data_IF_655057159173
#
_entry.id   IF_655057159173
#
_cell.length_a   1.000
_cell.length_b   1.000
_cell.length_c   1.000
_cell.angle_alpha   90.00
_cell.angle_beta   90.00
_cell.angle_gamma   90.00
#
_symmetry.space_group_name_H-M   'P 1'
#
loop_
_entity.id
_entity.type
_entity.pdbx_description
1 polymer ?
#
# COMPACT_ATOMS: atom_id res chain seq x y z
N UNK A 1 1.04 -32.78 -9.01
CA UNK A 1 0.41 -32.03 -9.11
C UNK A 1 1.46 -30.38 -9.03
N UNK A 2 1.23 -29.83 -10.11
CA UNK A 2 1.71 -28.45 -10.28
C UNK A 2 0.87 -27.83 -9.27
N UNK A 3 1.41 -26.67 -8.32
CA UNK A 3 1.16 -25.56 -8.03
C UNK A 3 1.38 -24.65 -8.51
N UNK A 4 0.00 -23.92 -9.17
CA UNK A 4 0.24 -22.41 -9.72
C UNK A 4 0.74 -21.37 -8.99
N UNK A 5 1.69 -21.27 -9.48
CA UNK A 5 1.77 -19.82 -8.60
C UNK A 5 0.90 -19.02 -8.78
N UNK A 6 0.73 -18.18 -7.44
CA UNK A 6 -0.82 -17.10 -7.37
C UNK A 6 -0.45 -16.03 -8.39
N UNK A 7 -0.99 -15.73 -9.34
CA UNK A 7 -0.68 -14.96 -10.75
C UNK A 7 -1.29 -13.41 -9.96
N UNK A 8 -0.34 -12.79 -10.09
CA UNK A 8 -0.61 -11.19 -9.53
C UNK A 8 -1.72 -10.60 -10.46
N UNK A 9 -2.84 -10.17 -9.90
CA UNK A 9 -4.33 -9.49 -10.45
C UNK A 9 -3.51 -8.30 -11.61
N UNK A 10 -4.44 -8.45 -12.44
CA UNK A 10 -3.96 -7.29 -13.79
C UNK A 10 -3.63 -5.83 -13.46
N UNK A 11 -5.24 -5.67 -12.67
CA UNK A 11 -5.26 -4.70 -12.50
C UNK A 11 -4.19 -3.82 -11.54
N UNK A 12 -4.02 -4.87 -10.43
CA UNK A 12 -2.99 -4.50 -9.68
C UNK A 12 -1.68 -3.83 -10.20
N UNK A 13 -1.34 -4.91 -10.92
CA UNK A 13 0.02 -4.68 -11.62
C UNK A 13 -0.04 -3.22 -12.33
N UNK A 14 -1.33 -3.23 -13.02
CA UNK A 14 -1.40 -1.43 -13.53
C UNK A 14 -1.14 -0.08 -12.79
N UNK A 15 -1.70 -0.61 -11.34
CA UNK A 15 -1.50 0.77 -10.75
C UNK A 15 0.18 0.35 -10.11
N UNK A 16 0.65 -0.67 -9.98
CA UNK A 16 2.19 -0.62 -9.93
C UNK A 16 3.16 -0.16 -10.93
N UNK A 17 2.66 -0.32 -12.13
CA UNK A 17 3.32 0.26 -13.23
C UNK A 17 2.58 1.84 -13.34
N UNK A 18 2.01 2.05 -13.83
CA UNK A 18 1.81 3.18 -13.93
C UNK A 18 2.09 4.58 -12.54
N UNK A 19 2.18 3.82 -11.12
CA UNK A 19 2.76 4.89 -10.27
C UNK A 19 4.22 4.96 -10.05
N UNK A 20 5.01 3.92 -10.86
CA UNK A 20 6.06 3.47 -11.13
C UNK A 20 6.58 4.89 -12.33
N UNK A 21 5.43 5.30 -13.26
CA UNK A 21 6.08 5.60 -14.76
C UNK A 21 6.41 7.50 -13.92
N UNK A 22 7.21 8.33 -14.45
CA UNK A 22 6.93 9.85 -14.34
C UNK A 22 6.34 10.31 -15.48
N UNK A 23 5.95 9.68 -16.07
CA UNK A 23 4.88 10.50 -17.46
C UNK A 23 3.55 9.66 -17.31
N UNK A 24 2.99 9.22 -16.14
CA UNK A 24 1.92 8.56 -15.79
C UNK A 24 1.10 10.04 -14.73
N UNK A 25 0.03 11.09 -15.04
CA UNK A 25 -0.66 11.69 -13.84
C UNK A 25 -1.36 10.97 -12.90
N UNK A 26 -1.02 11.33 -11.64
CA UNK A 26 -1.69 11.12 -10.64
C UNK A 26 -3.29 10.91 -10.98
N UNK A 27 -3.70 11.62 -11.44
CA UNK A 27 -4.92 11.71 -11.91
C UNK A 27 -5.74 10.10 -12.34
N UNK A 28 -4.60 9.77 -13.94
CA UNK A 28 -4.74 8.48 -14.61
C UNK A 28 -4.28 7.43 -13.37
N UNK A 29 -3.71 7.46 -12.28
CA UNK A 29 -3.49 6.74 -11.32
C UNK A 29 -4.84 6.54 -10.14
N UNK A 30 -5.08 7.40 -10.18
CA UNK A 30 -6.79 7.43 -9.54
C UNK A 30 -7.81 6.78 -9.77
N UNK A 31 -7.76 6.88 -11.80
CA UNK A 31 -8.31 6.18 -12.16
C UNK A 31 -8.50 4.82 -12.45
N UNK A 32 -7.27 4.39 -12.00
CA UNK A 32 -7.30 2.63 -11.94
C UNK A 32 -7.31 2.21 -10.43
N UNK A 33 -7.31 3.24 -9.91
CA UNK A 33 -7.41 2.75 -8.68
C UNK A 33 -8.92 2.67 -8.23
N UNK A 34 -9.36 3.59 -8.80
CA UNK A 34 -11.11 3.41 -8.39
C UNK A 34 -12.07 2.18 -9.34
N UNK A 35 -11.44 1.19 -10.21
CA UNK A 35 -11.73 0.20 -10.63
C UNK A 35 -10.91 -1.02 -9.77
N UNK A 36 -10.85 -0.64 -8.69
CA UNK A 36 -10.10 -1.51 -7.56
C UNK A 36 -11.07 -1.46 -6.05
N UNK A 37 -12.27 -1.69 -5.63
CA UNK A 37 -12.54 -1.80 -4.57
C UNK A 37 -11.67 -1.47 -3.37
N UNK A 38 -11.06 -3.37 -3.00
CA UNK A 38 -10.36 -3.17 -2.33
C UNK A 38 -9.07 -1.88 -2.05
N UNK A 39 -8.55 -1.38 -3.29
CA UNK A 39 -7.24 -0.58 -2.81
C UNK A 39 -8.11 0.70 -3.02
N UNK A 40 -9.29 0.82 -3.36
CA UNK A 40 -10.18 2.47 -3.01
C UNK A 40 -10.15 2.64 -1.95
N UNK A 41 -10.72 1.34 -0.58
CA UNK A 41 -10.70 1.42 0.81
C UNK A 41 -9.79 1.86 1.43
N UNK A 42 -8.37 1.38 1.28
CA UNK A 42 -6.71 1.14 1.36
C UNK A 42 -6.37 2.87 1.13
N UNK A 43 -6.64 3.18 0.36
CA UNK A 43 -5.71 4.50 -0.31
C UNK A 43 -6.69 5.44 0.55
N UNK A 44 -7.90 5.41 0.81
CA UNK A 44 -8.76 6.21 1.83
C UNK A 44 -8.66 6.01 3.10
N UNK A 45 -8.46 5.10 3.50
CA UNK A 45 -8.16 4.65 4.37
C UNK A 45 -6.40 5.69 5.35
N UNK A 46 -5.20 5.02 4.64
CA UNK A 46 -4.44 5.45 4.63
C UNK A 46 -4.45 6.98 4.63
N UNK A 47 -4.75 7.79 3.31
CA UNK A 47 -5.31 8.81 3.29
C UNK A 47 -5.73 9.58 4.72
N UNK A 48 -6.66 8.94 5.44
CA UNK A 48 -7.54 9.87 6.25
C UNK A 48 -6.24 9.06 8.04
N UNK A 49 -5.53 8.50 7.91
CA UNK A 49 -4.66 7.75 8.92
C UNK A 49 -3.84 9.31 9.50
N UNK A 50 -3.48 9.31 10.82
CA UNK A 50 -2.96 10.13 11.51
C UNK A 50 -1.47 10.68 10.96
N UNK A 51 -1.02 9.89 10.34
CA UNK A 51 0.14 10.31 9.56
C UNK A 51 -0.20 11.11 8.21
N UNK A 52 -0.96 11.07 7.73
CA UNK A 52 -1.28 11.55 6.25
C UNK A 52 -2.38 12.80 6.41
N UNK A 53 -3.23 12.53 7.64
CA UNK A 53 -4.42 13.61 7.87
C UNK A 53 -3.83 14.43 8.32
N UNK A 54 -4.27 16.15 7.32
CA UNK A 54 -3.88 17.02 7.79
C UNK A 54 -5.01 17.79 8.97
N UNK A 55 -5.60 17.40 9.49
CA UNK A 55 -7.30 18.16 9.31
C UNK A 55 -8.10 17.89 8.52
N UNK A 56 -8.38 17.51 7.37
CA UNK A 56 -9.55 17.81 6.84
C UNK A 56 -9.77 16.08 6.30
N UNK A 57 -10.68 15.46 6.08
CA UNK A 57 -11.06 14.06 6.04
C UNK A 57 -11.25 13.84 4.46
N UNK A 58 -10.48 13.03 3.93
CA UNK A 58 -10.59 12.57 2.44
C UNK A 58 -11.68 11.96 2.20
N UNK A 59 -13.06 12.31 0.97
CA UNK A 59 -13.67 11.79 0.68
C UNK A 59 -13.25 10.98 -0.72
N UNK A 60 -12.22 11.65 -1.37
CA UNK A 60 -12.33 10.95 -2.74
C UNK A 60 -10.97 10.74 -3.06
N UNK A 61 -11.06 9.43 -4.34
CA UNK A 61 -9.72 8.73 -4.62
C UNK A 61 -8.66 9.81 -5.07
N UNK A 62 -9.56 11.06 -5.68
CA UNK A 62 -8.41 11.46 -6.54
C UNK A 62 -7.80 12.48 -5.42
N UNK A 63 -8.45 13.09 -4.25
CA UNK A 63 -7.69 13.54 -3.31
C UNK A 63 -6.89 13.00 -2.24
N UNK A 64 -7.15 11.67 -2.42
CA UNK A 64 -6.35 10.88 -1.96
C UNK A 64 -4.96 10.40 -2.07
N UNK A 65 -5.09 10.65 -3.48
CA UNK A 65 -3.87 9.99 -4.21
C UNK A 65 -2.77 11.26 -4.19
N UNK A 66 -3.61 12.74 -3.87
CA UNK A 66 -2.60 13.72 -3.81
C UNK A 66 -2.32 14.13 -2.88
N UNK A 67 -3.15 13.77 -1.39
CA UNK A 67 -1.74 13.63 -0.05
C UNK A 67 -1.14 12.42 -0.15
N UNK A 68 -1.62 11.47 -0.75
CA UNK A 68 0.02 10.34 -0.83
C UNK A 68 0.77 10.28 -1.69
N UNK A 69 0.76 10.60 -2.76
CA UNK A 69 1.47 11.02 -3.75
C UNK A 69 1.76 9.22 -4.22
N UNK A 70 2.50 9.08 -5.51
CA UNK A 70 2.57 8.26 -6.56
C UNK A 70 3.48 7.07 -6.03
N UNK A 71 3.95 7.72 -4.75
CA UNK A 71 5.19 6.70 -4.29
C UNK A 71 4.14 6.09 -2.94
N UNK A 72 3.92 6.40 -2.39
CA UNK A 72 2.80 5.89 -1.49
C UNK A 72 2.01 4.83 -1.89
N UNK A 73 1.24 5.31 -2.98
CA UNK A 73 0.25 4.20 -3.88
C UNK A 73 0.76 3.23 -4.09
N UNK A 74 2.17 3.26 -4.87
CA UNK A 74 2.84 2.44 -5.18
C UNK A 74 3.18 1.19 -4.45
N UNK A 75 3.71 1.87 -3.12
CA UNK A 75 3.87 0.78 -1.97
C UNK A 75 2.85 0.20 -1.70
N UNK A 76 2.02 0.63 -1.44
CA UNK A 76 0.41 0.46 -1.18
C UNK A 76 -0.11 -0.92 -1.85
N UNK A 77 0.08 -0.39 -3.06
CA UNK A 77 -0.50 -1.59 -4.54
C UNK A 77 0.28 -3.22 -4.86
N UNK A 78 1.90 -2.79 -3.95
CA UNK A 78 2.96 -3.46 -3.77
C UNK A 78 2.52 -4.20 -2.65
N UNK A 79 1.85 -4.21 -1.59
CA UNK A 79 1.69 -4.80 -0.42
C UNK A 79 0.33 -5.44 -0.72
N UNK A 80 -0.53 -4.56 -1.68
CA UNK A 80 -2.40 -5.83 -1.82
C UNK A 80 -1.34 -6.68 -2.84
N UNK A 81 -0.68 -6.46 -3.85
CA UNK A 81 -0.38 -7.62 -4.93
C UNK A 81 0.09 -9.03 -4.15
N UNK A 82 1.24 -8.72 -2.66
CA UNK A 82 1.79 -9.56 -1.61
C UNK A 82 0.51 -9.76 -0.94
N UNK A 83 -0.35 -9.80 -0.39
CA UNK A 83 -1.49 -10.26 0.09
C UNK A 83 -2.62 -10.70 -0.62
N UNK A 84 -2.75 -10.89 -1.76
CA UNK A 84 -3.31 -11.31 -2.56
C UNK A 84 -3.06 -12.59 -2.98
N UNK A 85 -1.57 -12.59 -2.84
CA UNK A 85 -0.48 -13.83 -3.38
C UNK A 85 0.03 -14.82 -1.84
N UNK A 86 -0.60 -14.03 -1.27
CA UNK A 86 -0.08 -14.80 0.53
C UNK A 86 -1.58 -15.49 0.84
N UNK A 87 -2.60 -14.88 0.39
CA UNK A 87 -4.24 -14.88 1.01
C UNK A 87 -4.05 -16.82 0.67
N UNK A 88 -3.81 -17.43 -0.49
CA UNK A 88 -3.80 -18.26 -0.64
C UNK A 88 -3.28 -19.74 -0.21
N UNK A 89 -2.09 -19.07 0.59
CA UNK A 89 -1.66 -19.80 1.85
C UNK A 89 -1.89 -20.15 2.86
N UNK A 90 -2.42 -20.93 3.46
CA UNK A 90 -3.12 -21.05 5.04
C UNK A 90 -1.58 -20.87 5.77
N UNK A 91 -1.82 -20.34 6.36
CA UNK A 91 -1.13 -18.99 7.35
C UNK A 91 -0.86 -19.87 8.71
N UNK A 92 -2.22 -20.98 8.82
CA UNK A 92 -2.16 -21.15 10.36
C UNK A 92 -3.27 -20.42 11.54
N UNK A 93 -2.60 -20.41 12.37
CA UNK A 93 -3.04 -19.74 13.58
C UNK A 93 -2.74 -18.02 13.81
N UNK A 94 -2.37 -17.63 12.26
CA UNK A 94 -1.88 -15.90 12.35
C UNK A 94 -3.28 -15.27 11.76
N UNK A 95 -4.14 -14.66 12.81
CA UNK A 95 -4.73 -13.54 12.09
C UNK A 95 -4.00 -12.96 10.55
N UNK A 96 -4.73 -12.69 9.38
CA UNK A 96 -4.09 -11.86 8.25
C UNK A 96 -4.29 -11.08 8.48
N UNK A 97 -5.67 -10.79 8.83
CA UNK A 97 -5.98 -8.80 9.04
C UNK A 97 -5.36 -8.21 9.98
N UNK A 98 -5.21 -8.75 11.08
CA UNK A 98 -4.08 -8.28 12.74
C UNK A 98 -2.61 -8.38 11.96
N UNK A 99 -2.47 -8.76 11.30
CA UNK A 99 -0.70 -9.32 10.67
C UNK A 99 -0.72 -7.60 10.17
N UNK A 100 -1.41 -7.49 8.77
CA UNK A 100 -1.84 -6.52 7.57
C UNK A 100 -1.70 -4.76 8.59
N UNK A 101 -2.82 -4.81 9.60
CA UNK A 101 -3.10 -4.04 10.41
C UNK A 101 -2.18 -3.58 11.03
N UNK A 102 -1.03 -4.62 11.52
CA UNK A 102 0.25 -3.62 12.02
C UNK A 102 1.39 -3.65 11.37
N UNK A 103 1.59 -4.50 10.59
CA UNK A 103 2.33 -3.79 9.14
C UNK A 103 2.11 -2.84 8.12
N UNK A 104 1.11 -2.30 8.28
CA UNK A 104 0.87 -0.43 8.09
C UNK A 104 0.92 0.29 9.08
N UNK A 105 0.76 0.15 10.18
CA UNK A 105 0.91 1.26 11.55
C UNK A 105 2.48 1.36 11.75
N UNK A 106 2.89 0.18 11.83
CA UNK A 106 4.95 0.38 11.42
C UNK A 106 5.23 0.67 10.40
N UNK A 107 4.88 0.83 9.69
CA UNK A 107 5.03 1.52 8.04
C UNK A 107 5.10 2.87 8.39
N UNK A 108 3.69 3.18 8.68
CA UNK A 108 3.68 4.51 8.92
C UNK A 108 4.51 5.40 10.19
N UNK A 109 4.09 4.53 11.35
CA UNK A 109 5.59 5.00 12.28
C UNK A 109 7.00 5.26 11.78
N UNK A 110 8.02 4.22 11.19
CA UNK A 110 8.66 4.44 10.19
C UNK A 110 8.92 5.77 9.62
N UNK A 111 7.86 5.81 8.79
CA UNK A 111 7.73 6.81 7.79
C UNK A 111 7.97 8.50 8.77
N UNK A 112 7.18 8.50 9.71
CA UNK A 112 6.95 9.56 10.55
C UNK A 112 8.21 9.95 11.25
N UNK A 113 8.95 8.74 11.68
CA UNK A 113 10.75 8.83 12.42
C UNK A 113 11.52 9.29 11.02
N UNK A 114 10.99 8.36 10.11
CA UNK A 114 12.31 8.89 8.96
C UNK A 114 11.83 10.56 8.82
N UNK A 115 11.50 10.91 8.37
CA UNK A 115 11.06 12.59 8.31
C UNK A 115 11.22 13.47 9.44
N UNK A 116 10.75 13.08 10.86
CA UNK A 116 11.15 14.02 11.69
C UNK A 116 13.25 14.20 11.95
N UNK A 117 13.41 12.40 11.84
CA UNK A 117 15.22 12.38 11.49
C UNK A 117 15.76 13.39 10.36
N UNK A 118 14.98 13.81 9.46
CA UNK A 118 15.57 14.44 8.48
C UNK A 118 16.46 13.45 7.21
N UNK A 119 15.48 12.20 7.23
CA UNK A 119 15.61 11.01 5.84
C UNK A 119 15.51 11.69 4.80
N UNK A 120 16.49 11.62 3.81
CA UNK A 120 15.71 11.93 2.51
C UNK A 120 14.36 11.76 1.98
N UNK A 121 14.17 10.45 2.27
CA UNK A 121 12.85 9.40 1.28
C UNK A 121 12.55 8.52 2.77
N UNK A 122 11.47 9.48 3.08
CA UNK A 122 10.67 8.55 4.31
C UNK A 122 9.97 7.84 3.70
N UNK A 123 9.31 8.14 2.36
CA UNK A 123 8.57 6.31 1.71
C UNK A 123 9.46 5.30 1.46
N UNK A 124 10.49 5.55 1.39
CA UNK A 124 11.76 4.16 1.59
C UNK A 124 11.17 3.43 2.88
N UNK A 125 11.28 4.16 4.31
CA UNK A 125 11.10 3.67 5.28
C UNK A 125 9.68 3.27 5.49
N UNK A 126 8.97 3.45 5.17
CA UNK A 126 7.36 2.98 5.11
C UNK A 126 7.65 1.92 4.39
N UNK A 127 8.24 1.20 2.93
CA UNK A 127 8.35 0.40 2.80
C UNK A 127 9.10 -0.86 3.76
N UNK A 128 9.96 -0.39 4.07
CA UNK A 128 10.56 -1.47 5.17
C UNK A 128 10.05 -1.80 6.03
N UNK A 129 9.45 -1.04 6.87
CA UNK A 129 9.03 -0.99 7.89
C UNK A 129 6.78 -1.98 7.18
N UNK A 130 6.73 -1.62 6.50
CA UNK A 130 5.68 -2.71 5.71
C UNK A 130 6.47 -3.90 5.12
N UNK A 131 7.15 -4.55 4.79
CA UNK A 131 7.50 -5.56 4.19
C UNK A 131 8.79 -6.23 4.87
N UNK A 132 8.93 -5.62 6.45
CA UNK A 132 10.08 -6.34 7.08
C UNK A 132 9.64 -7.73 7.83
N UNK A 133 8.37 -7.67 8.37
CA UNK A 133 7.96 -9.47 8.74
C UNK A 133 7.12 -10.35 7.73
N UNK A 134 7.37 -9.83 6.42
CA UNK A 134 6.33 -10.77 5.41
C UNK A 134 7.10 -12.50 5.41
N UNK A 135 8.20 -12.62 6.22
CA UNK A 135 9.21 -13.80 6.56
C UNK A 135 8.18 -14.41 7.28
N UNK A 136 7.03 -14.19 7.92
CA UNK A 136 6.26 -14.80 9.10
C UNK A 136 5.01 -15.48 8.47
N UNK A 137 4.83 -14.70 7.40
CA UNK A 137 3.91 -15.54 6.95
C UNK A 137 4.31 -16.84 5.62
N UNK A 138 5.21 -16.94 5.67
CA UNK A 138 6.12 -18.08 4.91
C UNK A 138 5.83 -19.28 5.64
#
# INVERSE_FOLDING_TARGET
>A
MTEELPTLPAALLSVVRAAGDPDVSLAQIANLIMAQPSMTASVLSLANSATFNRGETTHTVQKATLVLGARAIRNLAVTHAVRVMTSKVDAGALNELQFWEDSLRRAATAMVLAHQAGYEDPAEAFTVGLLQDLGTLA
#
